data_IF_506761545097
#
_entry.id   IF_506761545097
#
_cell.length_a   1.000
_cell.length_b   1.000
_cell.length_c   1.000
_cell.angle_alpha   90.00
_cell.angle_beta   90.00
_cell.angle_gamma   90.00
#
_symmetry.space_group_name_H-M   'P 1'
#
loop_
_entity.id
_entity.type
_entity.pdbx_description
1 polymer ?
#
# COMPACT_ATOMS: atom_id res chain seq x y z
N UNK A 1 5.56 -23.60 -24.80
CA UNK A 1 5.17 -23.11 -26.39
C UNK A 1 4.07 -22.10 -26.54
N UNK A 2 3.68 -20.98 -26.57
CA UNK A 2 2.18 -20.26 -26.15
C UNK A 2 1.41 -20.25 -27.43
N UNK A 3 0.36 -20.29 -27.23
CA UNK A 3 -0.60 -20.74 -28.26
C UNK A 3 -1.70 -19.81 -28.68
N UNK A 4 -2.18 -19.39 -29.65
CA UNK A 4 -3.00 -17.93 -30.51
C UNK A 4 -3.94 -18.04 -29.36
N UNK A 5 -5.00 -19.46 -29.06
CA UNK A 5 -5.61 -19.40 -27.69
C UNK A 5 -5.05 -18.53 -26.56
N UNK A 6 -4.03 -19.10 -25.95
CA UNK A 6 -3.58 -18.23 -24.88
C UNK A 6 -3.72 -16.89 -25.10
N UNK A 7 -3.23 -16.16 -26.30
CA UNK A 7 -2.97 -14.64 -26.66
C UNK A 7 -4.21 -13.73 -26.69
N UNK A 8 -5.25 -14.95 -27.44
CA UNK A 8 -6.80 -14.13 -27.73
C UNK A 8 -7.28 -14.16 -26.15
N UNK A 9 -6.67 -14.99 -25.24
CA UNK A 9 -7.51 -14.75 -23.62
C UNK A 9 -6.95 -13.29 -23.07
N UNK A 10 -5.51 -13.51 -23.28
CA UNK A 10 -5.05 -12.29 -22.88
C UNK A 10 -5.78 -10.76 -24.06
N UNK A 11 -5.48 -11.26 -24.47
CA UNK A 11 -6.24 -10.30 -25.28
C UNK A 11 -7.39 -9.51 -25.18
N UNK A 12 -8.59 -10.44 -24.88
CA UNK A 12 -10.27 -10.34 -23.97
C UNK A 12 -9.64 -9.69 -22.46
N UNK A 13 -8.77 -9.96 -21.80
CA UNK A 13 -8.25 -9.42 -20.41
C UNK A 13 -7.94 -7.86 -20.30
N UNK A 14 -7.69 -7.60 -21.85
CA UNK A 14 -6.80 -6.06 -21.68
C UNK A 14 -8.16 -5.03 -22.52
N UNK A 15 -8.73 -6.04 -23.10
CA UNK A 15 -9.68 -5.43 -23.17
C UNK A 15 -11.22 -5.43 -22.55
N UNK A 16 -11.28 -6.29 -21.62
CA UNK A 16 -12.15 -6.29 -20.26
C UNK A 16 -11.34 -4.96 -19.88
N UNK A 17 -10.32 -5.06 -19.00
CA UNK A 17 -9.11 -3.80 -18.41
C UNK A 17 -10.15 -2.65 -18.69
N UNK A 18 -10.16 -2.31 -20.29
CA UNK A 18 -9.87 -0.85 -20.69
C UNK A 18 -11.46 -0.55 -20.40
N UNK A 19 -12.49 -1.28 -21.01
CA UNK A 19 -13.84 -0.87 -20.37
C UNK A 19 -14.04 -1.00 -18.77
N UNK A 20 -13.64 -1.38 -17.82
CA UNK A 20 -13.41 -1.56 -16.58
C UNK A 20 -12.72 0.06 -16.20
N UNK A 21 -11.68 0.44 -16.81
CA UNK A 21 -11.26 1.96 -16.46
C UNK A 21 -11.61 3.06 -17.45
N UNK A 22 -12.40 2.94 -18.10
CA UNK A 22 -12.80 3.70 -19.30
C UNK A 22 -12.23 4.48 -20.06
N UNK A 23 -10.72 3.55 -20.33
CA UNK A 23 -9.75 4.14 -21.18
C UNK A 23 -10.24 5.43 -21.97
N UNK A 24 -10.65 5.29 -23.04
CA UNK A 24 -11.03 6.50 -24.01
C UNK A 24 -11.01 7.76 -23.05
N UNK A 25 -12.18 7.69 -22.21
CA UNK A 25 -12.68 8.75 -21.77
C UNK A 25 -11.31 9.72 -20.74
N UNK A 26 -10.42 8.58 -19.71
CA UNK A 26 -9.51 8.84 -19.45
C UNK A 26 -8.24 9.22 -20.51
N UNK A 27 -8.05 9.44 -21.70
CA UNK A 27 -7.37 9.69 -22.81
C UNK A 27 -8.17 11.54 -23.27
N UNK A 28 -9.12 10.97 -22.99
CA UNK A 28 -10.03 12.54 -23.63
C UNK A 28 -9.49 13.52 -22.20
N UNK A 29 -9.65 12.89 -21.01
CA UNK A 29 -9.06 13.76 -19.35
C UNK A 29 -7.60 13.87 -19.34
N UNK A 30 -6.84 13.00 -19.70
CA UNK A 30 -5.14 13.50 -20.24
C UNK A 30 -5.19 14.68 -21.20
N UNK A 31 -5.94 14.61 -22.37
CA UNK A 31 -5.39 15.92 -23.34
C UNK A 31 -6.37 16.71 -22.98
N UNK A 32 -7.13 17.17 -22.07
CA UNK A 32 -8.23 18.17 -21.73
C UNK A 32 -7.19 18.57 -20.47
N UNK A 33 -7.09 17.79 -19.66
CA UNK A 33 -5.80 18.89 -18.54
C UNK A 33 -4.89 18.69 -19.21
N UNK A 34 -3.71 18.44 -20.16
CA UNK A 34 -3.07 18.40 -21.01
C UNK A 34 -2.82 19.89 -21.23
N UNK A 35 -3.70 20.82 -22.10
CA UNK A 35 -4.28 21.87 -22.34
C UNK A 35 -4.13 22.35 -21.12
N UNK A 36 -4.69 22.28 -20.28
CA UNK A 36 -4.97 23.24 -19.06
C UNK A 36 -3.83 23.54 -18.49
N UNK A 37 -2.85 23.02 -18.69
CA UNK A 37 -1.02 22.97 -17.96
C UNK A 37 -0.40 23.91 -18.67
N UNK A 38 -0.85 24.19 -19.97
CA UNK A 38 -0.24 25.39 -20.98
C UNK A 38 -0.79 26.57 -20.76
N UNK A 39 -2.04 26.75 -20.36
CA UNK A 39 -2.72 28.41 -19.67
C UNK A 39 -1.41 29.26 -19.38
N UNK A 40 -1.27 30.10 -19.18
CA UNK A 40 -0.37 31.49 -18.88
C UNK A 40 -0.44 31.75 -17.29
N UNK A 41 -2.00 31.78 -16.92
CA UNK A 41 -2.09 31.55 -15.60
C UNK A 41 -2.31 30.55 -14.50
N UNK A 42 -1.96 29.02 -15.25
CA UNK A 42 -1.82 27.88 -14.93
C UNK A 42 -0.79 27.68 -13.25
N UNK A 43 -0.12 28.83 -13.47
CA UNK A 43 1.24 28.75 -12.07
C UNK A 43 1.00 29.77 -11.36
N UNK A 44 0.04 30.49 -11.17
CA UNK A 44 -0.69 31.83 -10.73
C UNK A 44 -0.38 31.39 -8.92
N UNK A 45 -1.31 30.38 -8.31
CA UNK A 45 -1.33 29.29 -7.64
C UNK A 45 -0.23 27.98 -7.49
N UNK A 46 1.14 27.78 -7.11
CA UNK A 46 1.49 26.50 -6.79
C UNK A 46 0.83 25.86 -6.31
N UNK A 47 0.34 25.64 -5.50
CA UNK A 47 -0.60 24.71 -4.24
C UNK A 47 -0.97 23.78 -5.26
N UNK A 48 -2.57 24.87 -5.68
CA UNK A 48 -3.45 24.30 -6.68
C UNK A 48 -2.69 23.78 -8.27
N UNK A 49 -1.78 24.22 -8.52
CA UNK A 49 -0.68 23.58 -9.33
C UNK A 49 -0.48 22.12 -9.51
N UNK A 50 0.11 22.25 -8.07
CA UNK A 50 1.21 21.39 -7.87
C UNK A 50 -0.30 20.04 -7.39
N UNK A 51 -1.63 20.11 -6.92
CA UNK A 51 -2.94 19.33 -7.02
C UNK A 51 -2.85 18.62 -8.06
N UNK A 52 -3.26 19.72 -9.08
CA UNK A 52 -3.50 19.19 -10.51
C UNK A 52 -2.90 18.03 -11.02
N UNK A 53 -0.99 18.56 -10.73
CA UNK A 53 0.00 17.67 -12.01
C UNK A 53 -0.26 16.79 -11.24
N UNK A 54 -0.43 16.44 -10.04
CA UNK A 54 -0.69 14.77 -8.80
C UNK A 54 -1.73 14.27 -9.83
N UNK A 55 -2.68 14.89 -10.14
CA UNK A 55 -4.41 14.46 -9.85
C UNK A 55 -3.84 13.80 -11.76
N UNK A 56 -3.54 14.94 -12.87
CA UNK A 56 -3.15 14.55 -14.21
C UNK A 56 -2.26 12.97 -14.26
N UNK A 57 -0.94 13.36 -13.24
CA UNK A 57 -0.38 12.11 -13.20
C UNK A 57 -0.95 10.51 -13.13
N UNK A 58 -1.82 10.78 -12.02
CA UNK A 58 -2.53 9.61 -11.74
C UNK A 58 -3.51 9.40 -12.86
N UNK A 59 -3.86 10.25 -13.88
CA UNK A 59 -4.90 9.76 -14.87
C UNK A 59 -4.09 9.21 -16.08
N UNK A 60 -2.64 9.72 -15.95
CA UNK A 60 -1.79 9.52 -17.03
C UNK A 60 -0.95 7.86 -16.88
N UNK A 61 -0.68 7.52 -15.62
CA UNK A 61 -0.56 6.35 -15.49
C UNK A 61 -1.36 5.02 -15.72
N UNK A 62 -2.51 5.26 -15.65
CA UNK A 62 -3.54 4.57 -15.91
C UNK A 62 -3.55 4.18 -17.74
N UNK A 63 -3.20 5.18 -18.41
CA UNK A 63 -3.25 5.05 -19.83
C UNK A 63 -1.98 4.88 -20.06
N UNK A 64 -0.83 4.86 -19.59
CA UNK A 64 0.38 4.83 -20.01
C UNK A 64 0.77 3.40 -19.99
N UNK A 65 -0.02 2.63 -18.51
CA UNK A 65 0.12 1.39 -17.89
C UNK A 65 -0.68 0.84 -19.40
N UNK A 66 -1.74 0.80 -19.81
CA UNK A 66 -2.88 0.26 -20.64
C UNK A 66 -1.97 0.15 -22.06
N UNK A 67 -1.47 1.29 -22.53
CA UNK A 67 -1.10 1.29 -23.93
C UNK A 67 -0.11 0.51 -23.83
N UNK A 68 0.64 0.32 -22.69
CA UNK A 68 2.24 -0.55 -22.76
C UNK A 68 1.55 -1.98 -22.47
N UNK A 69 0.16 -2.27 -21.83
CA UNK A 69 -0.07 -3.81 -22.30
C UNK A 69 -0.52 -3.99 -23.18
N UNK A 70 -1.61 -3.17 -24.04
CA UNK A 70 -1.77 -3.41 -25.23
C UNK A 70 -1.00 -4.02 -26.02
N UNK A 71 0.07 -2.71 -26.65
CA UNK A 71 1.07 -2.70 -27.19
C UNK A 71 2.11 -4.01 -27.19
N UNK A 72 2.13 -4.64 -25.98
CA UNK A 72 2.76 -5.67 -25.67
C UNK A 72 1.93 -7.24 -26.15
N UNK A 73 0.77 -7.06 -25.85
CA UNK A 73 0.10 -8.23 -26.42
C UNK A 73 -0.18 -8.03 -27.78
N UNK A 74 -0.08 -6.86 -28.89
CA UNK A 74 -0.28 -6.87 -30.42
C UNK A 74 1.12 -7.60 -30.59
N UNK A 75 2.58 -7.39 -29.85
CA UNK A 75 3.63 -7.76 -30.03
C UNK A 75 3.70 -9.52 -30.25
N UNK A 76 3.12 -9.95 -29.08
CA UNK A 76 3.44 -11.45 -29.43
C UNK A 76 2.56 -12.18 -30.14
N UNK A 77 1.74 -11.42 -31.09
CA UNK A 77 1.01 -11.64 -32.43
C UNK A 77 2.04 -11.90 -33.11
N UNK A 78 2.78 -10.77 -33.48
CA UNK A 78 4.08 -10.71 -34.49
C UNK A 78 4.79 -11.09 -34.24
N UNK A 79 5.72 -12.35 -32.46
CA UNK A 79 6.59 -13.25 -31.88
C UNK A 79 5.81 -14.17 -32.58
N UNK A 80 5.05 -14.54 -32.28
CA UNK A 80 4.17 -15.81 -32.76
C UNK A 80 4.04 -16.32 -34.68
N UNK A 81 3.84 -15.06 -35.37
CA UNK A 81 3.96 -15.50 -36.68
C UNK A 81 5.53 -15.77 -37.01
N UNK A 82 6.91 -15.04 -36.02
CA UNK A 82 7.69 -15.59 -36.77
C UNK A 82 8.52 -16.63 -35.67
N UNK A 83 7.42 -17.48 -35.16
CA UNK A 83 7.71 -18.73 -34.35
C UNK A 83 9.07 -18.42 -33.81
N UNK A 84 9.24 -16.59 -32.58
CA UNK A 84 10.59 -16.35 -31.97
C UNK A 84 10.54 -17.19 -30.66
N UNK A 85 11.59 -17.70 -30.12
CA UNK A 85 11.91 -18.43 -28.96
C UNK A 85 12.08 -17.51 -27.85
N UNK A 86 11.88 -15.90 -28.03
CA UNK A 86 11.55 -14.86 -26.80
C UNK A 86 10.05 -14.68 -26.39
N UNK A 87 9.12 -15.63 -27.21
CA UNK A 87 7.94 -15.55 -27.11
C UNK A 87 7.02 -16.20 -25.63
N UNK A 88 8.24 -16.62 -24.91
CA UNK A 88 7.30 -17.55 -23.49
C UNK A 88 8.27 -16.53 -22.51
N UNK A 89 9.04 -15.67 -22.58
CA UNK A 89 9.45 -14.79 -21.69
C UNK A 89 8.43 -12.95 -22.49
N UNK A 90 8.51 -12.95 -23.17
CA UNK A 90 7.58 -12.12 -23.58
C UNK A 90 6.05 -12.24 -23.23
N UNK A 91 5.66 -13.16 -23.16
CA UNK A 91 4.07 -13.42 -22.73
C UNK A 91 4.13 -13.26 -21.11
N UNK A 92 5.28 -13.90 -20.65
CA UNK A 92 5.12 -14.15 -18.98
C UNK A 92 5.07 -12.70 -18.53
N UNK A 93 5.84 -11.43 -18.88
CA UNK A 93 6.01 -10.24 -19.28
C UNK A 93 4.78 -9.51 -18.76
N UNK A 94 4.13 -9.68 -20.38
CA UNK A 94 2.89 -9.10 -20.69
C UNK A 94 1.56 -9.20 -19.34
N UNK A 95 1.83 -10.74 -19.33
CA UNK A 95 0.87 -10.92 -18.31
C UNK A 95 1.02 -10.88 -16.54
N UNK A 96 2.52 -10.59 -15.94
CA UNK A 96 2.74 -9.46 -14.97
C UNK A 96 2.36 -8.12 -15.26
N UNK A 97 2.62 -7.72 -16.17
CA UNK A 97 2.06 -6.54 -16.28
C UNK A 97 0.61 -5.95 -16.17
N UNK A 98 -0.23 -6.89 -16.95
CA UNK A 98 -1.92 -7.10 -16.96
C UNK A 98 -2.33 -6.98 -15.52
N UNK A 99 -1.32 -8.27 -14.98
CA UNK A 99 -1.64 -8.70 -13.48
C UNK A 99 -2.03 -7.66 -12.61
N UNK A 100 -0.67 -6.94 -12.86
CA UNK A 100 -0.21 -5.66 -11.40
C UNK A 100 -1.42 -4.79 -12.02
N UNK A 101 -2.12 -3.90 -13.55
CA UNK A 101 -2.95 -3.29 -13.61
C UNK A 101 -4.65 -3.08 -12.80
N UNK A 102 -4.65 -4.90 -13.22
CA UNK A 102 -5.91 -5.42 -12.84
C UNK A 102 -6.03 -5.34 -10.89
N UNK A 103 -5.13 -5.43 -10.66
CA UNK A 103 -4.73 -5.60 -8.96
C UNK A 103 -5.28 -4.50 -9.10
N UNK A 104 -3.99 -3.13 -9.28
CA UNK A 104 -4.61 -1.84 -8.88
C UNK A 104 -5.90 -1.54 -9.20
N UNK A 105 -6.89 -2.04 -10.45
CA UNK A 105 -8.20 -1.08 -10.50
C UNK A 105 -8.99 -1.42 -9.41
N UNK A 106 -8.93 -3.08 -9.03
CA UNK A 106 -9.18 -3.51 -7.27
C UNK A 106 -9.48 -2.61 -6.20
N UNK A 107 -8.01 -1.78 -6.26
CA UNK A 107 -8.07 -0.77 -4.99
C UNK A 107 -8.34 0.63 -5.87
N UNK A 108 -9.71 0.87 -5.63
CA UNK A 108 -10.66 1.95 -5.57
C UNK A 108 -11.47 1.90 -4.72
N UNK A 109 -10.80 1.92 -3.38
CA UNK A 109 -11.92 2.80 -2.40
C UNK A 109 -11.09 4.19 -1.74
N UNK A 110 -12.00 4.85 -0.76
CA UNK A 110 -11.23 5.74 -0.83
C UNK A 110 -9.89 5.93 0.51
N UNK A 111 -8.65 6.42 0.05
CA UNK A 111 -7.68 6.32 0.53
C UNK A 111 -6.73 5.19 0.26
N UNK A 112 -7.13 4.33 -0.40
CA UNK A 112 -6.31 3.08 -1.23
C UNK A 112 -5.64 3.49 -1.99
N UNK A 113 -5.31 5.09 -2.64
CA UNK A 113 -3.97 5.82 -3.16
C UNK A 113 -2.93 6.28 -2.14
N UNK A 114 -3.00 6.45 -1.24
CA UNK A 114 -2.27 7.04 -0.56
C UNK A 114 -0.93 6.08 0.09
N UNK A 115 -0.47 6.78 0.91
CA UNK A 115 1.06 6.20 1.71
C UNK A 115 0.46 4.90 3.06
N UNK A 116 0.95 4.34 3.78
CA UNK A 116 0.54 3.47 4.70
C UNK A 116 1.02 3.77 6.08
N UNK A 117 0.67 3.77 7.04
CA UNK A 117 1.67 3.69 8.19
C UNK A 117 0.96 2.20 9.25
N UNK A 118 2.26 1.57 9.42
CA UNK A 118 1.74 0.16 9.53
C UNK A 118 2.34 0.12 10.68
N UNK A 119 1.81 -0.27 11.96
CA UNK A 119 2.01 -0.98 13.38
C UNK A 119 2.08 -1.89 13.65
N UNK A 120 3.04 -2.34 13.95
CA UNK A 120 3.36 -4.37 14.69
C UNK A 120 3.40 -4.44 15.99
N UNK A 121 2.84 -4.97 16.69
CA UNK A 121 2.57 -4.95 18.18
C UNK A 121 2.78 -6.80 18.55
N UNK A 122 4.17 -6.85 19.61
CA UNK A 122 3.92 -8.57 19.84
C UNK A 122 2.64 -9.19 20.78
N UNK A 123 2.37 -10.15 20.60
CA UNK A 123 1.33 -10.92 21.31
C UNK A 123 1.89 -10.90 22.39
N UNK A 124 1.19 -11.64 23.29
CA UNK A 124 1.65 -12.46 25.23
C UNK A 124 2.56 -13.40 25.03
N UNK A 125 3.28 -13.71 23.97
CA UNK A 125 4.30 -14.43 23.70
C UNK A 125 5.87 -14.74 24.32
N UNK A 126 5.65 -13.30 24.92
CA UNK A 126 7.25 -12.95 25.47
C UNK A 126 8.47 -13.15 23.97
N UNK A 127 9.60 -13.49 24.01
CA UNK A 127 10.68 -13.36 23.36
C UNK A 127 10.30 -14.00 21.94
N UNK A 128 9.23 -15.47 21.99
CA UNK A 128 9.11 -15.64 20.46
C UNK A 128 7.79 -15.02 19.74
N UNK A 129 7.39 -14.19 20.63
CA UNK A 129 6.33 -12.97 19.97
C UNK A 129 7.32 -11.68 19.74
N UNK A 130 7.80 -11.36 20.53
CA UNK A 130 8.84 -9.99 20.10
C UNK A 130 9.60 -10.93 18.33
N UNK A 131 10.37 -11.61 18.49
CA UNK A 131 10.74 -12.31 17.38
C UNK A 131 10.32 -12.46 16.33
N UNK A 132 8.59 -12.72 16.47
CA UNK A 132 8.06 -12.80 15.18
C UNK A 132 7.62 -11.46 14.80
N UNK A 133 7.35 -10.82 15.25
CA UNK A 133 7.37 -9.38 14.97
C UNK A 133 8.44 -8.42 14.68
N UNK A 134 9.50 -8.81 14.64
CA UNK A 134 10.88 -8.68 14.20
C UNK A 134 10.94 -9.40 12.46
N UNK A 135 10.08 -10.48 12.48
CA UNK A 135 10.38 -11.10 11.30
C UNK A 135 9.64 -10.73 10.72
N UNK A 136 7.91 -10.24 10.72
CA UNK A 136 7.08 -9.32 10.00
C UNK A 136 7.73 -8.05 9.68
N UNK A 137 8.81 -7.35 10.36
CA UNK A 137 8.54 -5.84 10.34
C UNK A 137 9.69 -6.08 8.98
N UNK A 138 10.71 -6.65 8.73
CA UNK A 138 11.89 -7.29 8.18
C UNK A 138 11.07 -7.35 6.65
N UNK A 139 9.76 -8.27 6.83
CA UNK A 139 9.21 -8.91 5.68
C UNK A 139 8.45 -7.46 5.07
N UNK A 140 7.96 -6.84 5.94
CA UNK A 140 7.13 -5.65 5.00
C UNK A 140 8.36 -4.20 4.31
N UNK A 141 9.36 -4.05 4.66
CA UNK A 141 10.53 -3.48 4.78
C UNK A 141 11.00 -3.84 3.34
N UNK A 142 11.31 -5.59 3.18
CA UNK A 142 11.90 -5.90 1.78
C UNK A 142 10.53 -5.96 1.40
N UNK A 143 9.17 -5.78 1.76
CA UNK A 143 8.25 -5.88 0.34
C UNK A 143 8.18 -4.50 -0.26
N UNK A 144 7.96 -4.08 0.70
CA UNK A 144 8.39 -2.19 0.31
C UNK A 144 9.77 -1.72 -0.45
N UNK A 145 10.92 -2.14 0.00
CA UNK A 145 11.98 -1.76 -1.35
C UNK A 145 11.94 -2.37 -2.55
N UNK A 146 11.11 -3.49 -2.75
CA UNK A 146 10.85 -4.49 -3.57
C UNK A 146 9.83 -3.63 -4.80
N UNK A 147 8.99 -2.85 -4.24
CA UNK A 147 8.01 -2.15 -4.73
C UNK A 147 8.18 -0.72 -5.38
N UNK A 148 10.03 -0.37 -4.25
CA UNK A 148 10.00 1.05 -5.17
C UNK A 148 9.72 2.12 -3.86
N UNK A 149 8.87 1.24 -2.75
CA UNK A 149 8.40 2.29 -1.69
C UNK A 149 9.55 3.05 -0.76
N UNK A 150 9.01 4.18 -0.62
CA UNK A 150 10.63 4.38 1.24
C UNK A 150 9.88 3.93 2.24
N UNK A 151 10.48 3.30 3.05
CA UNK A 151 10.16 2.93 4.78
C UNK A 151 11.09 3.73 5.45
N UNK A 152 9.68 4.33 6.37
CA UNK A 152 10.72 5.14 7.44
C UNK A 152 10.21 4.86 8.85
N UNK A 153 11.07 4.38 9.88
CA UNK A 153 11.01 4.15 11.01
C UNK A 153 10.89 4.83 12.21
N UNK A 154 9.68 5.17 12.44
CA UNK A 154 8.83 6.19 13.32
C UNK A 154 8.63 5.99 14.85
N UNK A 155 9.05 4.77 15.11
CA UNK A 155 8.55 4.31 16.47
C UNK A 155 8.86 2.71 16.86
N UNK A 156 10.22 2.71 17.47
CA UNK A 156 10.11 0.88 18.03
C UNK A 156 11.09 0.99 19.23
N UNK A 157 10.01 -0.07 19.91
CA UNK A 157 10.53 -0.86 21.16
C UNK A 157 11.32 -1.67 21.08
N UNK A 158 12.21 -1.92 21.51
CA UNK A 158 12.96 -3.13 21.25
C UNK A 158 12.16 -4.60 22.48
N UNK A 159 12.52 -5.88 22.24
CA UNK A 159 12.10 -6.77 22.85
C UNK A 159 13.62 -7.04 24.20
N UNK A 160 12.78 -7.15 25.33
CA UNK A 160 13.85 -7.56 26.83
C UNK A 160 15.38 -8.33 26.00
N UNK A 161 14.82 -9.61 25.83
CA UNK A 161 16.21 -10.42 25.38
C UNK A 161 16.00 -10.63 23.49
N UNK A 162 14.99 -10.28 22.76
CA UNK A 162 15.14 -10.62 21.08
C UNK A 162 14.08 -9.95 20.72
N UNK A 163 14.20 -9.54 19.73
CA UNK A 163 13.26 -9.17 18.60
C UNK A 163 13.08 -7.71 19.25
N UNK A 164 11.49 -7.63 18.82
CA UNK A 164 10.61 -6.24 18.63
C UNK A 164 9.43 -6.49 19.64
N UNK A 165 9.24 -5.37 20.46
CA UNK A 165 8.09 -5.54 21.44
C UNK A 165 6.86 -4.79 20.46
N UNK A 166 7.26 -3.59 20.07
CA UNK A 166 6.27 -2.85 19.07
C UNK A 166 7.18 -2.06 18.17
N UNK A 167 7.03 -1.76 16.89
CA UNK A 167 7.43 -0.58 15.49
C UNK A 167 6.22 -0.03 14.96
N UNK A 168 6.64 1.05 14.70
CA UNK A 168 5.54 1.83 13.47
C UNK A 168 6.49 2.12 12.49
N UNK A 169 5.98 1.94 11.73
CA UNK A 169 6.37 2.26 9.85
C UNK A 169 5.66 3.28 8.92
N UNK A 170 6.20 4.28 8.66
CA UNK A 170 5.44 4.84 7.49
C UNK A 170 6.07 3.97 5.99
N UNK A 171 5.16 3.78 5.24
CA UNK A 171 5.61 3.28 3.71
C UNK A 171 4.79 4.17 2.81
N UNK A 172 6.10 5.26 2.35
CA UNK A 172 5.28 6.32 1.56
C UNK A 172 5.44 6.05 0.11
N UNK A 173 4.60 5.90 -0.36
CA UNK A 173 4.17 5.93 -2.03
C UNK A 173 3.21 5.41 -2.78
N UNK A 174 2.39 5.30 -4.02
CA UNK A 174 1.63 5.39 -4.06
C UNK A 174 0.70 4.02 -3.76
N UNK A 175 -0.40 3.78 -3.57
CA UNK A 175 -1.45 2.79 -3.26
C UNK A 175 -0.74 1.90 -2.01
N UNK A 176 0.39 1.94 -1.18
CA UNK A 176 0.91 1.69 -0.56
C UNK A 176 -0.31 0.97 0.74
N UNK A 177 -1.15 2.01 0.83
CA UNK A 177 -2.53 1.71 2.13
C UNK A 177 -3.25 0.70 1.34
N UNK A 178 -3.76 0.80 0.47
CA UNK A 178 -4.47 0.24 -0.92
C UNK A 178 -4.00 -1.57 -0.91
N UNK A 179 -2.56 -1.46 -0.81
CA UNK A 179 -2.19 -3.05 -0.83
C UNK A 179 -1.75 -3.88 0.51
N UNK A 180 -1.54 -2.69 2.20
CA UNK A 180 -1.65 -3.31 2.81
C UNK A 180 -2.12 -3.55 3.85
N UNK A 181 -3.71 -2.67 3.59
CA UNK A 181 -4.54 -2.57 4.25
C UNK A 181 -5.14 -3.98 4.30
N UNK A 182 -4.90 -5.00 3.72
CA UNK A 182 -5.53 -5.96 4.00
C UNK A 182 -5.06 -7.19 5.28
N UNK A 183 -3.82 -6.75 5.08
CA UNK A 183 -2.58 -7.75 6.42
C UNK A 183 -3.23 -6.85 8.11
N UNK A 184 -3.89 -6.08 7.98
CA UNK A 184 -4.49 -5.66 9.44
C UNK A 184 -5.18 -7.23 9.86
N UNK A 185 -4.67 -7.21 11.15
CA UNK A 185 -5.46 -8.90 12.03
C UNK A 185 -4.26 -9.24 13.05
N UNK A 186 -4.61 -10.25 13.33
CA UNK A 186 -3.46 -11.14 14.41
C UNK A 186 -2.65 -12.00 13.06
N UNK A 187 -1.66 -11.82 12.78
CA UNK A 187 -0.02 -12.69 12.05
C UNK A 187 -0.25 -14.03 13.65
N UNK A 188 -0.24 -15.33 12.92
CA UNK A 188 0.17 -16.48 13.45
C UNK A 188 1.39 -17.09 13.02
N UNK A 189 2.22 -17.24 13.63
CA UNK A 189 3.51 -18.10 13.79
C UNK A 189 3.79 -19.32 14.26
N UNK A 190 3.67 -20.35 13.29
CA UNK A 190 3.92 -22.23 14.36
C UNK A 190 5.13 -22.42 13.64
N UNK A 191 6.52 -22.66 14.33
CA UNK A 191 7.38 -23.38 14.76
C UNK A 191 8.05 -23.73 15.52
N UNK A 192 9.18 -24.60 15.25
CA UNK A 192 10.07 -25.49 16.39
C UNK A 192 10.65 -23.91 16.94
N UNK A 193 10.53 -23.40 18.39
CA UNK A 193 11.08 -22.09 18.54
C UNK A 193 12.42 -22.48 18.66
N UNK A 194 13.73 -21.64 18.27
CA UNK A 194 14.74 -21.14 18.46
C UNK A 194 15.19 -20.82 20.09
N UNK A 195 14.09 -20.31 20.95
CA UNK A 195 14.72 -20.06 22.22
C UNK A 195 13.93 -21.09 23.31
N UNK A 196 13.80 -22.34 22.84
CA UNK A 196 12.94 -23.38 23.70
C UNK A 196 14.42 -24.66 23.40
N UNK A 197 15.17 -24.83 24.80
CA UNK A 197 16.20 -25.79 24.76
C UNK A 197 15.46 -27.51 24.28
N UNK A 198 14.19 -27.25 24.85
CA UNK A 198 14.20 -28.62 24.42
C UNK A 198 13.45 -28.86 23.09
N UNK A 199 13.26 -28.28 21.57
CA UNK A 199 12.98 -27.74 21.01
C UNK A 199 11.47 -28.29 20.07
N UNK A 200 10.55 -27.76 21.52
CA UNK A 200 9.06 -28.16 20.87
C UNK A 200 8.93 -26.72 20.32
N UNK A 201 7.61 -27.96 19.04
CA UNK A 201 6.80 -26.75 18.54
C UNK A 201 5.89 -25.57 19.46
N UNK A 202 5.71 -24.49 19.07
CA UNK A 202 5.32 -23.19 19.75
C UNK A 202 4.47 -22.75 18.67
N UNK A 203 3.46 -22.10 19.05
CA UNK A 203 2.36 -20.74 18.69
C UNK A 203 2.48 -19.56 19.20
N UNK A 204 2.70 -18.53 18.30
CA UNK A 204 3.02 -17.24 18.75
C UNK A 204 2.21 -16.30 18.15
N UNK A 205 1.70 -15.14 18.74
CA UNK A 205 0.77 -14.04 17.82
C UNK A 205 1.66 -12.52 17.63
N UNK A 206 1.09 -11.88 16.91
CA UNK A 206 1.26 -10.31 16.42
C UNK A 206 0.23 -10.01 15.77
N UNK A 207 0.29 -8.54 16.45
CA UNK A 207 -0.97 -7.65 15.60
C UNK A 207 0.14 -6.80 15.01
N UNK A 208 -1.33 -6.63 13.65
CA UNK A 208 -0.58 -5.62 12.39
C UNK A 208 -1.74 -4.78 12.66
N UNK A 209 -1.09 -3.59 12.52
CA UNK A 209 -2.79 -2.50 12.00
C UNK A 209 -2.04 -1.75 10.66
N UNK A 210 -2.88 -1.40 10.12
CA UNK A 210 -2.15 -0.51 8.73
C UNK A 210 -3.31 0.33 8.71
N UNK A 211 -2.70 1.88 8.47
CA UNK A 211 -4.09 3.44 8.40
C UNK A 211 -3.29 3.93 7.63
N UNK A 212 -4.21 4.71 6.87
CA UNK A 212 -3.47 5.55 5.66
C UNK A 212 -2.66 6.39 5.69
N UNK A 213 -1.63 7.13 5.45
CA UNK A 213 -1.02 7.81 5.95
C UNK A 213 -1.48 9.51 4.83
N UNK A 214 -2.68 9.91 5.80
CA UNK A 214 -3.28 11.01 5.79
C UNK A 214 -1.88 12.13 5.72
N UNK A 215 -2.52 13.41 4.68
CA UNK A 215 -1.46 14.44 4.80
C UNK A 215 -2.37 15.97 5.54
N UNK A 216 -2.02 16.66 5.82
CA UNK A 216 -2.78 17.90 6.68
C UNK A 216 -3.61 18.75 5.59
N UNK A 217 -4.31 17.81 4.44
CA UNK A 217 -4.97 18.39 3.92
C UNK A 217 -6.52 18.71 4.36
N UNK A 218 -6.62 17.53 5.03
CA UNK A 218 -7.90 16.81 6.07
C UNK A 218 -7.76 18.12 7.34
N UNK A 219 -8.77 19.39 6.98
CA UNK A 219 -9.27 20.23 8.01
C UNK A 219 -10.28 19.78 8.37
N UNK A 220 -9.94 19.37 10.31
CA UNK A 220 -11.16 19.10 11.08
C UNK A 220 -11.41 20.51 11.66
N UNK A 221 -13.03 20.56 11.29
CA UNK A 221 -13.49 21.87 12.03
C UNK A 221 -14.02 21.19 13.30
N UNK A 222 -13.24 20.92 14.47
CA UNK A 222 -14.03 20.89 15.69
C UNK A 222 -14.55 21.89 16.13
N UNK A 223 -16.22 21.33 16.72
CA UNK A 223 -17.73 22.78 16.56
C UNK A 223 -17.26 22.54 18.34
N UNK A 224 -17.04 23.75 19.09
CA UNK A 224 -16.62 23.47 20.25
C UNK A 224 -17.97 23.06 21.36
N UNK A 225 -19.07 23.07 20.44
CA UNK A 225 -20.68 22.33 21.12
C UNK A 225 -20.73 21.20 20.90
N UNK A 226 -19.99 20.67 20.44
CA UNK A 226 -19.59 18.89 20.17
C UNK A 226 -19.02 18.25 21.18
N UNK A 227 -18.07 18.96 22.00
CA UNK A 227 -16.61 18.40 23.31
C UNK A 227 -17.54 18.78 24.90
N UNK A 228 -18.02 17.15 24.70
CA UNK A 228 -18.28 16.82 26.63
C UNK A 228 -17.11 16.67 27.45
N UNK A 229 -16.63 17.90 28.00
CA UNK A 229 -15.72 17.81 29.52
C UNK A 229 -15.71 17.23 30.58
N UNK A 230 -15.25 15.66 30.26
CA UNK A 230 -15.32 15.02 32.14
C UNK A 230 -14.54 15.64 32.90
N UNK A 231 -14.68 16.16 34.27
CA UNK A 231 -13.10 16.04 35.32
C UNK A 231 -13.27 14.84 36.12
N UNK A 232 -12.47 14.31 36.37
CA UNK A 232 -12.79 13.50 37.68
C UNK A 232 -11.37 13.26 38.27
N UNK A 233 -11.34 13.20 39.81
CA UNK A 233 -10.19 13.39 40.62
C UNK A 233 -9.33 12.00 40.42
N UNK A 234 -7.89 12.30 40.08
CA UNK A 234 -7.14 10.84 39.60
C UNK A 234 -7.17 9.91 41.33
N UNK A 235 -7.40 8.85 41.12
CA UNK A 235 -7.43 7.40 41.57
C UNK A 235 -5.75 7.60 41.94
N UNK A 236 -5.43 7.41 42.58
CA UNK A 236 -3.74 6.59 42.71
C UNK A 236 -3.79 7.09 44.33
N UNK A 237 -2.50 6.23 45.21
CA UNK A 237 -2.22 5.99 46.39
C UNK A 237 -1.15 7.67 45.93
N UNK A 238 -1.06 9.02 46.60
CA UNK A 238 -0.34 10.10 46.81
C UNK A 238 -0.59 11.04 47.70
N UNK A 239 -0.01 11.87 47.49
CA UNK A 239 0.03 12.93 48.79
C UNK A 239 -1.52 14.19 48.80
N UNK A 240 -1.35 14.83 49.51
CA UNK A 240 -2.86 15.71 49.62
C UNK A 240 -3.22 16.77 48.05
N UNK A 241 -2.06 16.95 46.91
CA UNK A 241 -2.71 17.16 46.04
C UNK A 241 -3.72 16.31 45.29
N UNK A 242 -3.09 14.93 45.19
CA UNK A 242 -3.68 14.19 44.55
C UNK A 242 -5.45 13.91 44.62
N UNK A 243 -5.97 14.36 45.45
CA UNK A 243 -7.21 14.52 46.13
C UNK A 243 -7.91 15.77 46.09
N UNK A 244 -6.92 17.19 45.60
CA UNK A 244 -7.75 18.53 45.75
C UNK A 244 -7.52 18.63 43.82
N UNK A 245 -7.49 17.97 43.19
CA UNK A 245 -7.06 18.83 41.66
C UNK A 245 -7.88 17.88 40.73
N UNK A 246 -8.78 18.48 40.41
CA UNK A 246 -9.52 17.98 39.22
C UNK A 246 -9.32 18.16 37.76
#
# INVERSE_FOLDING_TARGET
>A
MISTEQIKGLQQRVETLGRCISIDARREEVEQKTQKTLAADFWDDPKEAEKFLKELSGVKFWVNGFDKVASAVEDLNVLLEFEDEEIDQAYAAAVEELEALELRNMLGEEGDNLGAVLTINSGAGGTEANDWSAMLMRMYIRWAERNGYKVTITDELEGEDAGIKSVTMQVEGDYAFGYLKAESGVHRLVRISPFNAQGKRQTTFSSVFVYPLVDDSIEIEINPGDLEWDTYRSSGAGGQNVNKVE
#
